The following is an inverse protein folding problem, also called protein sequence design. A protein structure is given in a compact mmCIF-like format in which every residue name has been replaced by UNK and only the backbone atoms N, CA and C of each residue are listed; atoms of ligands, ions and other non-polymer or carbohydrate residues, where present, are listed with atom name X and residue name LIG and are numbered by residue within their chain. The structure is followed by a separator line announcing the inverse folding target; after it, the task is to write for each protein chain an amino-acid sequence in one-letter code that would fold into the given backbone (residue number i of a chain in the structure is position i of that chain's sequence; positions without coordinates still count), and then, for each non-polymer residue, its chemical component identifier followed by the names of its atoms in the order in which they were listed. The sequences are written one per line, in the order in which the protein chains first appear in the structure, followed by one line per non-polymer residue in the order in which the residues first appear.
data_IF_924672080613
#
_entry.id   IF_924672080613
#
_cell.length_a   1.000
_cell.length_b   1.000
_cell.length_c   1.000
_cell.angle_alpha   90.00
_cell.angle_beta   90.00
_cell.angle_gamma   90.00
#
_symmetry.space_group_name_H-M   'P 1'
#
loop_
_entity.id
_entity.type
_entity.pdbx_description
1 polymer ?
#
# COMPACT_ATOMS: atom_id res chain seq x y z
N UNK A 1 53.37 13.46 -16.79
CA UNK A 1 54.09 14.93 -16.19
C UNK A 1 53.16 15.70 -15.44
N UNK A 2 53.89 15.50 -14.11
CA UNK A 2 53.75 16.29 -13.17
C UNK A 2 52.44 16.54 -12.58
N UNK A 3 52.02 15.91 -11.27
CA UNK A 3 51.39 16.93 -9.87
C UNK A 3 52.96 17.69 -9.45
N UNK A 4 52.55 18.74 -8.50
CA UNK A 4 52.51 18.69 -7.30
C UNK A 4 51.24 19.70 -6.68
N UNK A 5 50.31 19.08 -5.63
CA UNK A 5 50.66 19.00 -3.99
C UNK A 5 51.00 20.25 -3.19
N UNK A 6 49.74 20.70 -2.76
CA UNK A 6 49.89 20.45 -1.27
C UNK A 6 50.42 21.68 -0.42
N UNK A 7 49.54 22.19 0.28
CA UNK A 7 49.88 22.94 2.04
C UNK A 7 48.54 23.85 2.42
N UNK A 8 48.12 23.62 3.32
CA UNK A 8 48.54 23.54 4.66
C UNK A 8 48.29 25.18 5.72
N UNK A 9 47.70 25.00 6.77
CA UNK A 9 47.72 25.37 7.78
C UNK A 9 47.12 26.81 8.03
N UNK A 10 46.29 26.49 9.49
CA UNK A 10 46.19 26.14 10.60
C UNK A 10 45.88 27.43 11.45
N UNK A 11 45.37 27.10 12.30
CA UNK A 11 44.78 28.01 14.06
C UNK A 11 45.11 29.50 14.30
N UNK A 12 44.12 29.37 15.44
CA UNK A 12 44.38 29.80 16.49
C UNK A 12 42.79 30.09 16.90
N UNK A 13 42.03 29.49 17.99
CA UNK A 13 42.35 29.58 19.51
C UNK A 13 42.33 30.91 20.05
N UNK A 14 41.35 31.50 21.18
CA UNK A 14 41.69 32.41 21.92
C UNK A 14 40.05 32.52 22.89
N UNK A 15 40.25 31.50 24.01
CA UNK A 15 39.50 32.37 25.19
C UNK A 15 40.32 32.56 26.03
N UNK A 16 39.82 33.38 27.19
CA UNK A 16 38.69 33.54 27.92
C UNK A 16 38.49 34.72 28.38
N UNK A 17 37.51 35.05 29.77
CA UNK A 17 37.73 36.15 30.83
C UNK A 17 35.98 36.33 31.37
N UNK A 18 35.58 35.54 32.13
CA UNK A 18 35.53 35.76 33.62
C UNK A 18 34.68 37.12 34.21
N UNK A 19 33.88 36.78 35.01
CA UNK A 19 33.72 37.99 35.98
C UNK A 19 31.89 38.48 35.53
N UNK A 20 30.96 38.46 36.82
CA UNK A 20 31.02 38.47 38.33
C UNK A 20 29.67 38.07 38.69
N UNK A 21 29.36 37.09 39.26
CA UNK A 21 28.05 37.14 40.60
C UNK A 21 28.59 38.43 41.75
N UNK A 22 27.57 38.59 42.53
CA UNK A 22 25.89 38.15 43.30
C UNK A 22 25.19 38.97 42.92
N UNK A 23 23.70 38.56 43.58
CA UNK A 23 22.99 39.25 44.35
C UNK A 23 21.95 38.31 45.25
N UNK A 24 21.77 37.69 45.95
CA UNK A 24 20.43 36.78 46.88
C UNK A 24 19.59 37.54 46.91
N UNK A 25 18.34 37.31 46.71
CA UNK A 25 16.85 36.93 47.49
C UNK A 25 15.79 38.11 47.91
N UNK A 26 14.38 37.79 47.67
CA UNK A 26 13.92 36.55 48.29
C UNK A 26 12.78 35.68 47.66
N UNK A 27 12.62 34.29 48.05
CA UNK A 27 11.42 33.80 47.39
C UNK A 27 10.08 34.63 47.59
N UNK A 28 8.79 34.18 47.11
CA UNK A 28 7.51 33.67 47.07
C UNK A 28 7.52 32.21 47.25
N UNK A 29 7.09 31.69 48.13
CA UNK A 29 6.60 30.18 48.59
C UNK A 29 5.20 29.67 47.07
N UNK A 30 5.43 29.28 45.98
CA UNK A 30 4.38 29.18 45.13
C UNK A 30 4.04 27.65 45.63
N UNK A 31 2.85 27.27 46.33
CA UNK A 31 2.10 25.92 46.33
C UNK A 31 2.47 24.80 45.17
N UNK A 32 2.94 24.13 45.31
CA UNK A 32 2.83 23.03 44.50
C UNK A 32 1.80 22.49 44.18
N UNK A 33 1.39 22.72 43.00
CA UNK A 33 0.48 22.16 41.90
C UNK A 33 1.01 20.94 41.71
N UNK A 34 0.37 19.58 42.26
CA UNK A 34 0.46 18.71 42.03
C UNK A 34 0.29 18.24 40.59
N UNK A 35 1.06 18.48 39.56
CA UNK A 35 0.57 17.66 38.09
C UNK A 35 0.26 16.77 38.27
N UNK A 36 -0.68 16.07 38.47
CA UNK A 36 -1.44 14.90 37.83
C UNK A 36 -0.64 14.83 36.06
N UNK A 37 0.35 13.86 36.13
CA UNK A 37 0.33 13.05 34.46
C UNK A 37 -1.01 12.74 34.38
N UNK A 38 -1.34 13.45 33.23
CA UNK A 38 -2.66 12.49 32.85
C UNK A 38 -2.07 10.63 32.53
N UNK A 39 -3.05 10.06 32.81
CA UNK A 39 -2.98 8.36 33.13
C UNK A 39 -2.54 8.13 31.66
N UNK A 40 -1.44 7.74 30.99
CA UNK A 40 -1.60 7.21 29.81
C UNK A 40 -2.55 5.87 30.09
N UNK A 41 -3.90 6.11 29.64
CA UNK A 41 -4.58 4.61 29.71
C UNK A 41 -4.37 4.41 28.35
N UNK A 42 -3.86 3.47 28.02
CA UNK A 42 -3.27 2.66 26.77
C UNK A 42 -4.80 2.65 26.22
N UNK A 43 -4.98 3.85 24.87
CA UNK A 43 -6.31 3.38 23.73
C UNK A 43 -6.62 2.01 23.78
N UNK A 44 -7.26 1.20 24.41
CA UNK A 44 -7.16 -0.11 23.63
C UNK A 44 -7.44 -0.10 22.20
N UNK A 45 -6.52 -0.66 21.10
CA UNK A 45 -6.99 -0.17 19.98
C UNK A 45 -7.81 -1.23 19.95
N UNK A 46 -9.01 -0.95 19.06
CA UNK A 46 -10.02 -1.50 18.76
C UNK A 46 -9.80 -2.43 17.15
N UNK A 47 -9.18 -3.61 17.67
CA UNK A 47 -8.48 -4.68 16.34
C UNK A 47 -9.98 -5.09 15.48
N UNK A 48 -10.00 -4.82 14.77
CA UNK A 48 -11.15 -5.19 13.52
C UNK A 48 -11.02 -6.39 13.12
N UNK A 49 -11.40 -7.46 13.45
CA UNK A 49 -11.34 -8.88 12.75
C UNK A 49 -11.75 -9.14 11.41
N UNK A 50 -10.60 -8.98 10.52
CA UNK A 50 -10.84 -9.22 9.24
C UNK A 50 -10.50 -10.35 8.66
N UNK A 51 -11.20 -10.86 7.93
CA UNK A 51 -11.00 -12.64 7.55
C UNK A 51 -9.56 -12.48 6.70
N UNK A 52 -9.26 -13.74 6.10
CA UNK A 52 -7.96 -13.65 5.64
C UNK A 52 -8.64 -13.66 3.90
N UNK A 53 -7.73 -13.29 3.33
CA UNK A 53 -7.95 -12.63 1.58
C UNK A 53 -6.85 -12.67 1.09
N UNK A 54 -6.96 -13.14 -0.08
CA UNK A 54 -5.62 -12.35 -1.62
C UNK A 54 -6.67 -12.09 -2.90
N UNK A 55 -6.19 -11.13 -2.94
CA UNK A 55 -6.16 -10.37 -4.17
C UNK A 55 -5.13 -10.16 -5.38
N UNK A 56 -5.16 -10.94 -6.29
CA UNK A 56 -4.29 -10.70 -7.43
C UNK A 56 -4.59 -9.96 -8.67
N UNK A 57 -3.59 -9.95 -9.48
CA UNK A 57 -3.69 -8.77 -10.36
C UNK A 57 -2.78 -9.16 -11.26
N UNK A 58 -3.62 -9.01 -12.58
CA UNK A 58 -2.62 -9.20 -13.96
C UNK A 58 -2.81 -7.17 -14.61
N UNK A 59 -1.21 -6.90 -14.50
CA UNK A 59 -1.01 -5.71 -14.68
C UNK A 59 -0.55 -5.66 -16.56
N UNK A 60 -1.31 -5.20 -17.21
CA UNK A 60 -0.95 -4.95 -19.13
C UNK A 60 -0.79 -3.19 -19.06
N UNK A 61 -0.05 -2.52 -20.26
CA UNK A 61 0.25 -1.73 -20.60
C UNK A 61 -1.25 -0.34 -20.56
N UNK A 62 -2.17 -0.92 -20.93
CA UNK A 62 -3.41 -0.64 -20.96
C UNK A 62 -4.94 -0.81 -20.00
N UNK A 63 -4.62 -1.87 -18.95
CA UNK A 63 -5.55 -2.46 -18.32
C UNK A 63 -4.91 -2.92 -17.09
N UNK A 64 -5.74 -3.31 -15.84
CA UNK A 64 -5.29 -3.85 -15.36
C UNK A 64 -6.59 -5.14 -14.96
N UNK A 65 -6.57 -6.33 -15.05
CA UNK A 65 -7.42 -7.78 -14.33
C UNK A 65 -7.31 -7.80 -13.00
N UNK A 66 -8.23 -7.96 -11.58
CA UNK A 66 -8.20 -7.88 -10.80
C UNK A 66 -8.97 -9.26 -10.40
N UNK A 67 -8.59 -10.41 -9.68
CA UNK A 67 -9.65 -11.38 -8.72
C UNK A 67 -8.96 -11.59 -7.25
N UNK A 68 -10.12 -11.92 -6.73
CA UNK A 68 -10.47 -12.81 -5.58
C UNK A 68 -9.78 -13.95 -5.64
N UNK A 69 -8.42 -14.32 -4.98
CA UNK A 69 -7.94 -15.17 -5.10
C UNK A 69 -7.94 -16.63 -3.85
N UNK A 70 -8.57 -16.22 -2.91
CA UNK A 70 -8.80 -16.56 -1.75
C UNK A 70 -8.63 -18.56 -1.59
N UNK A 71 -9.77 -18.15 -2.11
CA UNK A 71 -10.45 -20.16 -2.33
C UNK A 71 -10.35 -20.43 -3.73
N UNK A 72 -9.42 -19.95 -4.61
CA UNK A 72 -9.93 -20.47 -5.61
C UNK A 72 -9.42 -21.79 -6.04
N UNK A 73 -10.92 -22.77 -6.47
CA UNK A 73 -10.21 -24.09 -6.92
C UNK A 73 -9.06 -24.18 -8.09
N UNK A 74 -8.64 -25.83 -7.88
CA UNK A 74 -7.57 -25.77 -9.33
C UNK A 74 -7.92 -25.63 -10.51
N UNK A 75 -8.70 -25.58 -11.18
CA UNK A 75 -9.87 -25.38 -12.22
C UNK A 75 -9.45 -24.39 -12.50
N UNK A 76 -9.77 -23.32 -10.92
CA UNK A 76 -9.75 -21.67 -11.45
C UNK A 76 -8.22 -20.98 -11.42
N UNK A 77 -7.31 -21.41 -10.89
CA UNK A 77 -5.87 -21.04 -10.48
C UNK A 77 -5.92 -21.78 -12.21
N UNK A 78 -5.86 -22.68 -13.07
CA UNK A 78 -5.34 -23.15 -14.12
C UNK A 78 -5.85 -22.35 -15.21
N UNK A 79 -7.28 -21.79 -15.23
CA UNK A 79 -7.77 -20.46 -15.83
C UNK A 79 -7.13 -19.53 -15.82
N UNK A 80 -6.61 -18.76 -14.64
CA UNK A 80 -6.10 -17.83 -13.91
C UNK A 80 -4.66 -17.58 -14.96
N UNK A 81 -3.81 -18.76 -14.05
CA UNK A 81 -2.49 -19.47 -14.78
C UNK A 81 -2.45 -18.64 -16.52
N UNK A 82 -3.77 -19.62 -16.97
CA UNK A 82 -3.88 -19.79 -18.61
C UNK A 82 -4.25 -17.96 -19.02
N UNK A 83 -4.72 -17.69 -18.70
CA UNK A 83 -4.98 -16.11 -18.74
C UNK A 83 -3.88 -15.39 -18.64
N UNK A 84 -2.93 -15.73 -17.53
CA UNK A 84 -1.62 -14.51 -17.22
C UNK A 84 -0.71 -14.99 -18.34
N UNK A 85 -0.62 -15.90 -18.77
CA UNK A 85 0.58 -16.38 -19.90
C UNK A 85 -0.43 -16.33 -21.32
N UNK A 86 -1.35 -16.12 -21.64
CA UNK A 86 -2.07 -15.75 -23.01
C UNK A 86 -1.85 -14.06 -23.03
N UNK A 87 -1.68 -13.01 -21.94
CA UNK A 87 -1.59 -11.66 -21.99
C UNK A 87 -0.30 -11.32 -22.02
N UNK A 88 0.82 -12.28 -21.28
CA UNK A 88 2.15 -11.87 -20.67
C UNK A 88 2.14 -10.72 -20.00
N UNK A 89 0.79 -10.80 -18.92
CA UNK A 89 0.92 -9.94 -18.14
C UNK A 89 1.73 -9.99 -16.58
N UNK A 90 2.33 -8.50 -16.30
CA UNK A 90 2.84 -8.47 -15.07
C UNK A 90 2.02 -9.28 -13.74
N UNK A 91 2.27 -9.94 -13.29
CA UNK A 91 1.51 -10.65 -11.59
C UNK A 91 1.90 -9.97 -10.65
N UNK A 92 0.94 -9.39 -9.93
CA UNK A 92 1.24 -8.89 -8.43
C UNK A 92 0.03 -9.68 -7.83
N UNK A 93 0.39 -9.68 -5.90
CA UNK A 93 -0.33 -10.18 -5.05
C UNK A 93 -0.56 -8.79 -4.20
N UNK A 94 -1.65 -9.09 -3.58
CA UNK A 94 -1.88 -8.62 -1.82
C UNK A 94 -2.70 -10.50 -1.46
N UNK A 95 -2.03 -9.72 -0.14
CA UNK A 95 -2.35 -11.12 1.05
C UNK A 95 -2.59 -10.21 2.36
N UNK A 96 -3.83 -10.88 2.65
CA UNK A 96 -4.07 -10.51 4.44
C UNK A 96 -4.35 -11.84 4.62
N UNK A 97 -3.55 -11.59 6.37
CA UNK A 97 -2.80 -10.51 7.09
C UNK A 97 -2.02 -10.64 6.13
N UNK A 98 -0.85 -8.80 6.39
CA UNK A 98 -0.16 -8.66 5.88
C UNK A 98 1.04 -9.27 6.97
N UNK A 99 2.32 -9.38 6.75
CA UNK A 99 3.28 -10.13 7.62
C UNK A 99 4.07 -9.38 8.68
N UNK A 100 3.69 -8.45 8.90
CA UNK A 100 3.91 -7.57 9.72
C UNK A 100 2.53 -7.09 10.65
N UNK A 101 2.79 -7.27 12.01
CA UNK A 101 1.59 -7.51 12.89
C UNK A 101 1.07 -6.51 13.40
N UNK A 102 1.92 -5.27 12.93
CA UNK A 102 1.69 -3.83 13.38
C UNK A 102 0.97 -3.25 12.37
N UNK A 103 0.52 -4.34 11.39
CA UNK A 103 -0.37 -3.79 10.22
C UNK A 103 -1.92 -4.27 10.25
N UNK A 104 -1.97 -5.49 11.31
CA UNK A 104 -3.10 -6.68 11.69
C UNK A 104 -3.91 -6.44 11.93
N UNK A 105 -4.30 -4.42 12.37
CA UNK A 105 -5.32 -3.98 13.23
C UNK A 105 -6.59 -4.07 12.41
N UNK A 106 -6.79 -4.59 11.36
CA UNK A 106 -7.86 -4.22 10.47
C UNK A 106 -8.19 -2.93 10.23
N UNK A 107 -7.51 -1.48 10.80
CA UNK A 107 -8.49 -0.05 10.61
C UNK A 107 -8.77 0.14 9.34
N UNK A 108 -7.43 0.00 8.71
CA UNK A 108 -6.81 0.42 7.46
C UNK A 108 -7.00 -0.70 6.05
N UNK A 109 -7.47 -1.48 6.25
CA UNK A 109 -7.88 -2.98 5.19
C UNK A 109 -8.38 -2.21 3.46
N UNK A 110 -9.40 -1.05 3.99
CA UNK A 110 -10.13 -1.13 2.73
C UNK A 110 -8.82 0.22 2.06
N UNK A 111 -7.79 1.05 2.83
CA UNK A 111 -6.77 2.02 2.34
C UNK A 111 -5.75 0.66 1.65
N UNK A 112 -5.34 -0.04 1.86
CA UNK A 112 -4.17 -0.89 1.68
C UNK A 112 -4.64 -1.70 0.47
N UNK A 113 -6.31 -2.11 0.50
CA UNK A 113 -6.66 -2.60 -0.58
C UNK A 113 -6.29 -1.68 -1.81
N UNK A 114 -7.22 -0.21 -1.45
CA UNK A 114 -7.57 0.98 -2.63
C UNK A 114 -6.01 1.20 -3.06
N UNK A 115 -5.15 1.67 -2.15
CA UNK A 115 -3.72 1.70 -2.44
C UNK A 115 -3.00 0.89 -3.27
N UNK A 116 -3.04 -0.69 -2.80
CA UNK A 116 -2.89 -1.15 -4.20
C UNK A 116 -3.33 -1.19 -5.22
N UNK A 117 -4.60 -1.05 -5.74
CA UNK A 117 -5.15 -0.89 -6.74
C UNK A 117 -5.15 0.44 -7.38
N UNK A 118 -4.67 1.50 -6.95
CA UNK A 118 -4.41 2.76 -7.19
C UNK A 118 -2.92 2.72 -8.25
N UNK A 119 -2.36 2.31 -7.28
CA UNK A 119 -0.72 1.98 -7.87
C UNK A 119 -0.89 1.04 -9.48
N UNK A 120 -1.86 -0.26 -8.91
CA UNK A 120 -1.40 -0.51 -10.43
C UNK A 120 -2.32 -0.18 -11.69
N UNK A 121 -3.16 0.83 -11.37
CA UNK A 121 -4.61 1.16 -12.35
C UNK A 121 -4.03 2.53 -12.57
N UNK A 122 -3.10 2.92 -12.12
CA UNK A 122 -2.67 4.42 -12.48
C UNK A 122 -2.89 4.43 -14.12
N UNK A 123 -3.87 5.41 -14.80
CA UNK A 123 -3.50 6.07 -16.26
C UNK A 123 -4.47 4.79 -16.83
N UNK A 124 -4.74 3.62 -16.45
CA UNK A 124 -5.35 2.13 -17.13
C UNK A 124 -6.53 1.82 -16.93
N UNK A 125 -7.31 1.22 -17.40
CA UNK A 125 -8.51 0.24 -17.43
C UNK A 125 -8.84 -0.38 -16.66
N UNK A 126 -9.58 -0.61 -15.28
CA UNK A 126 -9.52 -1.92 -14.26
C UNK A 126 -11.08 -2.81 -14.70
N UNK A 127 -10.46 -3.92 -14.59
CA UNK A 127 -11.34 -4.73 -15.00
C UNK A 127 -11.67 -5.67 -13.97
N UNK A 128 -12.29 -6.40 -13.10
CA UNK A 128 -13.10 -7.05 -12.29
C UNK A 128 -13.64 -8.10 -12.50
N UNK A 129 -13.12 -9.40 -11.83
CA UNK A 129 -13.52 -10.97 -11.97
C UNK A 129 -14.27 -11.07 -10.78
N UNK A 130 -15.71 -10.74 -10.80
CA UNK A 130 -16.63 -11.34 -9.95
C UNK A 130 -16.64 -10.28 -8.92
N UNK A 131 -16.39 -10.22 -7.64
CA UNK A 131 -16.18 -9.32 -6.20
C UNK A 131 -14.93 -9.34 -6.00
N UNK A 132 -14.31 -8.27 -4.73
CA UNK A 132 -13.16 -7.51 -4.66
C UNK A 132 -13.53 -7.64 -3.35
N UNK A 133 -12.80 -7.99 -2.13
CA UNK A 133 -13.11 -8.04 -0.84
C UNK A 133 -12.62 -6.56 -0.30
N UNK A 134 -13.23 -5.43 0.49
CA UNK A 134 -12.77 -4.67 1.27
C UNK A 134 -12.37 -3.28 0.07
N UNK A 135 -13.16 -3.55 -1.23
CA UNK A 135 -13.42 -2.49 -2.38
C UNK A 135 -14.35 -2.32 -3.06
N UNK A 136 -14.93 -0.87 -3.21
CA UNK A 136 -15.60 -0.35 -3.92
C UNK A 136 -14.87 0.78 -5.28
N UNK A 137 -15.64 1.14 -6.11
CA UNK A 137 -15.60 1.83 -7.15
C UNK A 137 -16.43 1.87 -8.14
N UNK A 138 -17.01 2.77 -9.00
CA UNK A 138 -18.06 3.17 -9.92
C UNK A 138 -17.04 2.95 -11.12
N UNK A 139 -15.39 3.71 -11.25
CA UNK A 139 -14.45 3.16 -12.10
C UNK A 139 -13.82 1.97 -12.64
N UNK A 140 -14.56 0.90 -12.32
CA UNK A 140 -14.06 -0.60 -13.00
C UNK A 140 -15.03 -1.05 -13.83
N UNK A 141 -14.80 -1.79 -14.66
CA UNK A 141 -15.76 -2.61 -15.07
C UNK A 141 -15.69 -4.18 -14.89
N UNK A 142 -16.82 -4.93 -14.40
CA UNK A 142 -17.20 -6.01 -13.49
C UNK A 142 -17.56 -6.73 -14.57
N UNK A 143 -16.89 -7.74 -14.78
CA UNK A 143 -17.02 -8.89 -15.61
C UNK A 143 -17.57 -10.38 -14.61
N UNK A 144 -17.37 -11.37 -15.42
CA UNK A 144 -17.71 -12.71 -15.02
C UNK A 144 -16.40 -13.49 -14.12
N UNK A 145 -17.45 -14.10 -12.79
CA UNK A 145 -16.09 -14.76 -12.37
C UNK A 145 -15.22 -15.79 -13.01
N UNK A 146 -14.39 -16.33 -12.28
CA UNK A 146 -13.27 -17.49 -13.01
C UNK A 146 -14.30 -18.45 -12.81
N UNK A 147 -15.37 -18.51 -11.81
CA UNK A 147 -16.46 -20.11 -12.02
C UNK A 147 -17.68 -19.72 -13.33
N UNK A 148 -17.62 -18.69 -12.75
CA UNK A 148 -19.08 -18.77 -13.92
C UNK A 148 -18.36 -18.64 -15.23
N UNK A 149 -17.21 -18.44 -15.64
CA UNK A 149 -16.14 -18.49 -17.19
C UNK A 149 -16.00 -19.87 -17.36
N UNK A 150 -16.00 -20.94 -15.91
CA UNK A 150 -16.02 -22.63 -16.54
C UNK A 150 -17.15 -22.50 -16.89
N UNK A 151 -18.17 -22.49 -16.16
CA UNK A 151 -19.44 -22.97 -16.35
C UNK A 151 -20.11 -22.21 -17.68
N UNK A 152 -19.63 -21.13 -17.94
CA UNK A 152 -19.93 -20.80 -19.39
C UNK A 152 -19.08 -20.56 -20.19
N UNK A 153 -18.59 -21.00 -21.10
CA UNK A 153 -17.19 -20.93 -21.72
C UNK A 153 -17.00 -19.36 -22.65
N UNK A 154 -18.18 -19.14 -23.05
CA UNK A 154 -18.51 -18.01 -23.75
C UNK A 154 -18.40 -17.01 -23.00
N UNK A 155 -18.58 -16.48 -21.62
CA UNK A 155 -18.08 -15.60 -20.59
C UNK A 155 -16.28 -14.89 -20.68
N UNK A 156 -15.85 -16.50 -20.97
CA UNK A 156 -14.36 -16.27 -21.91
C UNK A 156 -14.14 -14.85 -22.43
N UNK A 157 -15.10 -15.07 -24.30
CA UNK A 157 -15.42 -14.27 -24.84
C UNK A 157 -15.35 -12.39 -24.65
N UNK A 158 -15.71 -12.61 -23.57
CA UNK A 158 -16.64 -11.28 -23.11
C UNK A 158 -14.66 -10.52 -22.34
N UNK A 159 -14.54 -11.14 -21.91
CA UNK A 159 -13.17 -10.44 -20.65
C UNK A 159 -12.26 -10.22 -22.02
N UNK A 160 -11.93 -11.00 -23.44
CA UNK A 160 -11.20 -10.72 -24.04
C UNK A 160 -11.45 -9.57 -24.93
N UNK A 161 -13.17 -9.34 -25.11
CA UNK A 161 -13.27 -8.08 -26.20
C UNK A 161 -13.33 -7.07 -25.26
N UNK A 162 -13.34 -7.39 -24.07
CA UNK A 162 -13.29 -6.09 -23.24
C UNK A 162 -11.89 -5.79 -23.00
N UNK A 163 -10.44 -6.80 -22.74
CA UNK A 163 -9.38 -6.48 -23.23
C UNK A 163 -9.14 -5.65 -24.00
N UNK A 164 -9.45 -6.04 -25.49
CA UNK A 164 -9.38 -5.46 -26.92
C UNK A 164 -9.85 -3.93 -26.58
N UNK A 165 -10.98 -3.65 -25.67
CA UNK A 165 -11.46 -2.39 -26.30
C UNK A 165 -11.20 -1.46 -25.25
N UNK A 166 -10.22 -1.82 -23.95
CA UNK A 166 -9.35 -1.31 -23.42
C UNK A 166 -7.85 -0.60 -24.35
N UNK A 167 -7.49 -1.50 -24.81
CA UNK A 167 -6.62 -1.66 -25.66
C UNK A 167 -6.53 -1.00 -27.09
N UNK A 168 -7.71 -0.39 -27.70
CA UNK A 168 -8.03 0.61 -28.64
C UNK A 168 -8.11 1.55 -27.92
N UNK A 169 -8.65 1.86 -26.75
CA UNK A 169 -8.53 3.24 -25.99
C UNK A 169 -6.99 4.16 -26.04
N UNK A 170 -6.51 3.50 -25.66
CA UNK A 170 -4.81 3.91 -25.67
C UNK A 170 -3.76 4.16 -27.23
N UNK A 171 -4.81 3.73 -27.99
CA UNK A 171 -4.27 4.65 -29.39
C UNK A 171 -4.87 5.42 -30.50
N UNK A 172 -6.29 5.80 -29.22
CA UNK A 172 -6.91 7.34 -29.85
C UNK A 172 -6.45 8.59 -29.20
#
# INVERSE_FOLDING_TARGET
IIVPAAVNQQLKQQQPIIHEEPKQEPSPQHTAVEVVAPDDIPEARVMLQVEAFSIEALQLPYCVILVESTALSQKQQQLWRNIQHALQAEYHVLQWPFALEVLQDGIGVENYVQGFVDVLSADKNMLILGQLPHFRSEQCLHLASLQEMLDQPLLKKSLWDAIQATSLQLKA
#
